data_IF_586959650733
#
_entry.id   IF_586959650733
#
_cell.length_a   1.000
_cell.length_b   1.000
_cell.length_c   1.000
_cell.angle_alpha   90.00
_cell.angle_beta   90.00
_cell.angle_gamma   90.00
#
_symmetry.space_group_name_H-M   'P 1'
#
loop_
_entity.id
_entity.type
_entity.pdbx_description
1 polymer ?
#
# COMPACT_ATOMS: atom_id res chain seq x y z
N UNK A 1 -5.63 -41.04 14.97
CA UNK A 1 -6.23 -40.46 16.31
C UNK A 1 -7.22 -39.53 15.99
N UNK A 2 -8.77 -39.70 15.33
CA UNK A 2 -9.35 -38.81 14.91
C UNK A 2 -9.37 -37.64 16.00
N UNK A 3 -9.25 -36.24 15.67
CA UNK A 3 -9.69 -35.21 16.59
C UNK A 3 -11.27 -35.71 16.56
N UNK A 4 -11.76 -35.24 17.62
CA UNK A 4 -13.15 -34.89 18.33
C UNK A 4 -13.63 -33.60 17.41
N UNK A 5 -14.55 -33.61 16.39
CA UNK A 5 -14.93 -32.93 15.16
C UNK A 5 -16.07 -32.17 16.13
N UNK A 6 -15.90 -30.54 16.51
CA UNK A 6 -16.76 -29.98 16.92
C UNK A 6 -17.55 -29.01 15.88
N UNK A 7 -19.01 -28.27 15.72
CA UNK A 7 -19.24 -27.40 15.37
C UNK A 7 -19.56 -26.43 15.86
N UNK A 8 -19.54 -25.16 15.65
CA UNK A 8 -19.75 -24.13 16.44
C UNK A 8 -21.13 -23.68 16.78
N UNK A 9 -21.38 -23.74 18.13
CA UNK A 9 -22.84 -24.04 18.71
C UNK A 9 -23.07 -21.73 18.69
N UNK A 10 -23.74 -21.63 19.58
CA UNK A 10 -24.17 -20.27 20.26
C UNK A 10 -22.64 -19.40 19.85
N UNK A 11 -22.72 -18.19 19.11
CA UNK A 11 -21.44 -17.17 18.68
C UNK A 11 -22.53 -15.81 19.16
N UNK A 12 -21.51 -15.38 20.01
CA UNK A 12 -21.81 -13.77 20.75
C UNK A 12 -20.90 -13.02 20.80
N UNK A 13 -21.13 -11.42 21.19
CA UNK A 13 -19.65 -10.23 21.44
C UNK A 13 -20.61 -9.86 22.58
N UNK A 14 -19.80 -9.18 23.39
CA UNK A 14 -19.93 -8.68 24.85
C UNK A 14 -18.85 -7.88 25.11
N UNK A 15 -19.22 -6.59 25.91
CA UNK A 15 -17.97 -5.97 26.46
C UNK A 15 -18.54 -4.69 25.96
N UNK A 16 -17.33 -3.95 25.92
CA UNK A 16 -16.86 -2.39 25.61
C UNK A 16 -17.67 -2.31 23.94
N UNK A 17 -18.84 -2.17 23.73
CA UNK A 17 -19.52 -2.60 22.45
C UNK A 17 -19.49 -1.04 21.52
N UNK A 18 -18.83 -0.76 20.58
CA UNK A 18 -18.96 0.49 20.04
C UNK A 18 -20.44 0.83 18.69
N UNK A 19 -20.89 -0.70 18.40
CA UNK A 19 -22.08 -0.28 17.87
C UNK A 19 -22.43 -1.89 18.40
N UNK A 20 -23.86 -2.08 17.54
CA UNK A 20 -24.99 -3.21 17.81
C UNK A 20 -24.30 -4.57 17.81
N UNK A 21 -24.58 -5.52 17.99
CA UNK A 21 -23.79 -6.82 18.64
C UNK A 21 -24.19 -7.43 17.41
N UNK A 22 -25.26 -7.25 16.41
CA UNK A 22 -25.66 -7.53 15.52
C UNK A 22 -24.57 -6.95 14.00
N UNK A 23 -24.03 -6.12 13.99
CA UNK A 23 -22.71 -5.08 13.12
C UNK A 23 -21.59 -6.18 13.28
N UNK A 24 -21.70 -6.57 14.32
CA UNK A 24 -20.39 -6.89 14.95
C UNK A 24 -19.89 -8.63 14.63
N UNK A 25 -21.37 -9.43 14.91
CA UNK A 25 -20.88 -10.77 14.63
C UNK A 25 -21.39 -11.12 13.02
N UNK A 26 -21.55 -9.60 11.81
CA UNK A 26 -21.50 -9.64 10.35
C UNK A 26 -19.67 -9.89 9.96
N UNK A 27 -18.71 -9.31 11.31
CA UNK A 27 -17.27 -9.18 10.80
C UNK A 27 -17.05 -10.87 11.34
N UNK A 28 -17.59 -11.98 12.25
CA UNK A 28 -17.15 -12.84 12.77
C UNK A 28 -17.33 -13.90 11.46
N UNK A 29 -16.00 -15.12 11.19
CA UNK A 29 -15.74 -15.54 10.15
C UNK A 29 -16.54 -17.12 10.75
N UNK A 30 -17.31 -17.04 12.02
CA UNK A 30 -17.03 -18.56 12.24
C UNK A 30 -19.21 -17.99 13.02
N UNK A 31 -19.59 -18.72 12.16
CA UNK A 31 -21.16 -18.97 11.83
C UNK A 31 -21.34 -20.17 12.62
N UNK A 32 -22.86 -20.27 13.41
CA UNK A 32 -23.41 -21.38 13.91
C UNK A 32 -23.53 -22.21 13.17
N UNK A 33 -23.62 -23.53 13.47
CA UNK A 33 -23.62 -24.61 12.54
C UNK A 33 -22.15 -24.97 11.85
N UNK A 34 -21.20 -23.79 11.16
CA UNK A 34 -19.62 -24.41 10.65
C UNK A 34 -19.21 -25.31 11.83
N UNK A 35 -18.28 -26.10 10.96
CA UNK A 35 -17.30 -26.56 12.04
C UNK A 35 -16.20 -26.19 12.29
N UNK A 36 -16.24 -26.17 14.20
CA UNK A 36 -15.10 -25.02 14.51
C UNK A 36 -13.63 -25.43 14.16
N UNK A 37 -13.09 -24.16 13.91
CA UNK A 37 -11.80 -23.90 13.38
C UNK A 37 -11.18 -22.78 14.19
N UNK A 38 -9.67 -23.35 14.66
CA UNK A 38 -8.93 -22.43 15.03
C UNK A 38 -8.39 -21.20 14.35
N UNK A 39 -8.61 -21.24 13.29
CA UNK A 39 -8.26 -20.52 12.09
C UNK A 39 -9.37 -19.34 12.00
N UNK A 40 -11.02 -19.95 12.10
CA UNK A 40 -11.74 -19.14 12.26
C UNK A 40 -11.91 -18.06 13.47
N UNK A 41 -11.65 -18.84 14.44
CA UNK A 41 -11.70 -18.25 15.36
C UNK A 41 -10.74 -17.10 15.68
N UNK A 42 -9.50 -17.16 14.90
CA UNK A 42 -8.32 -16.39 14.65
C UNK A 42 -8.37 -14.67 14.16
N UNK A 43 -9.60 -15.44 12.43
CA UNK A 43 -9.80 -14.62 11.79
C UNK A 43 -10.90 -13.44 12.40
N UNK A 44 -12.08 -14.57 13.06
CA UNK A 44 -13.06 -13.67 14.10
C UNK A 44 -12.19 -12.81 14.81
N UNK A 45 -11.69 -12.82 15.93
CA UNK A 45 -10.90 -12.14 16.59
C UNK A 45 -10.25 -11.15 15.88
N UNK A 46 -9.05 -10.91 14.54
CA UNK A 46 -8.67 -10.17 13.99
C UNK A 46 -9.62 -9.55 13.28
N UNK A 47 -11.09 -9.57 12.95
CA UNK A 47 -11.46 -9.09 12.20
C UNK A 47 -12.55 -7.93 12.66
N UNK A 48 -12.95 -8.63 14.70
CA UNK A 48 -13.42 -7.64 15.13
C UNK A 48 -12.42 -6.80 16.00
N UNK A 49 -10.85 -6.79 15.96
CA UNK A 49 -10.22 -6.15 16.51
C UNK A 49 -10.12 -5.15 15.19
N UNK A 50 -9.62 -4.81 13.87
CA UNK A 50 -10.11 -4.52 12.81
C UNK A 50 -10.98 -3.28 13.07
N UNK A 51 -12.02 -3.66 13.12
CA UNK A 51 -13.26 -3.04 13.29
C UNK A 51 -13.08 -1.73 14.29
N UNK A 52 -12.63 -1.87 15.79
CA UNK A 52 -12.10 -1.59 16.31
C UNK A 52 -11.20 -0.20 16.20
N UNK A 53 -9.69 -0.77 15.59
CA UNK A 53 -8.52 0.13 15.60
C UNK A 53 -8.94 0.77 14.28
N UNK A 54 -9.56 0.48 13.29
CA UNK A 54 -9.99 1.37 12.27
C UNK A 54 -11.22 2.96 12.72
N UNK A 55 -11.52 2.58 13.55
CA UNK A 55 -12.12 3.84 14.48
C UNK A 55 -11.66 4.59 15.65
N UNK A 56 -10.29 4.41 15.81
CA UNK A 56 -9.39 4.52 16.99
C UNK A 56 -9.03 3.87 18.18
N UNK A 57 -9.32 2.73 17.88
CA UNK A 57 -9.05 1.95 19.43
C UNK A 57 -7.74 1.59 18.86
N UNK A 58 -6.62 1.86 19.55
CA UNK A 58 -5.17 1.33 18.62
C UNK A 58 -5.03 0.38 19.75
N UNK A 59 -5.69 0.00 20.87
CA UNK A 59 -5.47 -1.05 21.94
C UNK A 59 -6.40 -1.71 22.57
N UNK A 60 -7.56 -2.02 21.24
CA UNK A 60 -8.91 -3.07 21.76
C UNK A 60 -8.10 -4.50 21.91
N UNK A 61 -8.63 -5.00 23.16
CA UNK A 61 -8.27 -6.34 23.08
C UNK A 61 -9.57 -7.44 22.67
N UNK A 62 -9.53 -8.09 22.46
CA UNK A 62 -11.00 -9.10 21.80
C UNK A 62 -10.60 -10.42 22.32
N UNK A 63 -11.09 -10.97 23.44
CA UNK A 63 -10.74 -11.99 23.84
C UNK A 63 -11.95 -13.34 23.97
N UNK A 64 -11.47 -14.52 23.16
CA UNK A 64 -12.42 -15.84 22.98
C UNK A 64 -12.89 -16.53 24.38
N UNK A 65 -13.74 -16.80 24.81
CA UNK A 65 -14.40 -17.33 26.02
C UNK A 65 -14.62 -18.42 25.03
N UNK A 66 -14.76 -19.83 25.40
CA UNK A 66 -15.04 -20.99 24.15
C UNK A 66 -15.73 -21.93 25.39
N UNK A 67 -17.10 -22.74 25.01
CA UNK A 67 -17.24 -23.45 26.22
C UNK A 67 -18.15 -24.70 25.37
N UNK A 68 -17.54 -25.93 25.54
CA UNK A 68 -17.95 -27.21 24.77
C UNK A 68 -19.49 -27.74 25.83
N UNK A 69 -20.63 -27.87 24.40
CA UNK A 69 -21.86 -27.70 25.12
C UNK A 69 -22.07 -29.33 25.63
N UNK A 70 -22.46 -29.67 26.51
CA UNK A 70 -22.52 -30.47 27.41
C UNK A 70 -23.38 -31.52 26.61
N UNK A 71 -23.24 -33.37 26.40
CA UNK A 71 -23.86 -33.76 25.14
C UNK A 71 -24.51 -33.75 23.84
N UNK A 72 -23.63 -32.00 23.59
CA UNK A 72 -23.42 -32.30 21.84
C UNK A 72 -22.65 -31.83 21.83
N UNK A 73 -22.00 -32.61 20.39
CA UNK A 73 -20.86 -31.28 19.48
C UNK A 73 -20.82 -30.44 19.06
N UNK A 74 -21.10 -29.35 20.13
CA UNK A 74 -21.18 -27.82 19.79
C UNK A 74 -20.02 -27.21 20.61
N UNK A 75 -19.43 -26.25 20.04
CA UNK A 75 -18.64 -24.78 21.16
C UNK A 75 -19.45 -23.56 20.79
N UNK A 76 -19.80 -23.12 21.59
CA UNK A 76 -20.33 -21.84 22.14
C UNK A 76 -19.19 -21.12 22.22
N UNK A 77 -19.14 -19.67 21.55
CA UNK A 77 -18.06 -19.04 21.30
C UNK A 77 -18.43 -17.57 21.83
N UNK A 78 -17.98 -16.79 23.09
CA UNK A 78 -18.21 -15.46 23.22
C UNK A 78 -16.91 -14.84 22.93
N UNK A 79 -17.16 -13.45 22.27
CA UNK A 79 -16.17 -12.57 22.40
C UNK A 79 -16.27 -11.63 23.04
N UNK A 80 -15.04 -11.29 24.26
CA UNK A 80 -15.08 -10.43 25.10
C UNK A 80 -14.11 -9.11 24.81
N UNK A 81 -14.80 -8.34 24.54
CA UNK A 81 -14.39 -6.88 24.06
C UNK A 81 -13.69 -6.09 24.95
N UNK A 82 -12.73 -5.25 25.25
CA UNK A 82 -11.92 -4.12 25.97
C UNK A 82 -11.87 -3.49 25.09
N UNK A 83 -12.55 -2.24 25.19
CA UNK A 83 -12.22 -1.07 23.84
C UNK A 83 -10.64 -0.03 23.53
N UNK A 84 -10.86 -0.17 25.03
CA UNK A 84 -9.54 0.78 25.94
C UNK A 84 -10.40 2.32 25.31
N UNK A 85 -9.47 3.46 24.99
CA UNK A 85 -9.29 4.57 24.80
C UNK A 85 -9.36 5.18 23.66
N UNK A 86 -9.61 5.87 22.80
CA UNK A 86 -9.14 6.46 21.65
C UNK A 86 -8.10 7.13 21.32
N UNK A 87 -7.35 6.75 20.44
CA UNK A 87 -5.81 7.38 20.25
C UNK A 87 -5.60 7.80 18.65
N UNK A 88 -4.98 9.66 19.04
CA UNK A 88 -4.64 9.93 17.70
C UNK A 88 -3.57 9.92 17.25
N UNK A 89 -2.87 10.18 16.11
CA UNK A 89 -1.60 10.12 15.58
C UNK A 89 -1.12 11.51 15.92
N UNK A 90 -0.05 11.02 16.90
CA UNK A 90 1.18 12.49 17.18
C UNK A 90 1.78 12.84 16.17
N UNK A 91 3.06 12.58 16.33
CA UNK A 91 4.30 12.98 15.13
C UNK A 91 4.27 11.70 14.31
N UNK A 92 4.39 12.36 13.11
CA UNK A 92 5.01 11.66 11.80
C UNK A 92 6.23 11.64 11.67
N UNK A 93 7.14 10.76 11.81
CA UNK A 93 8.67 11.43 11.90
C UNK A 93 9.51 10.09 11.24
N UNK A 94 9.97 10.74 9.37
CA UNK A 94 10.19 9.94 8.70
C UNK A 94 11.53 10.36 8.43
N UNK A 95 12.80 9.07 8.50
CA UNK A 95 13.50 8.75 8.57
C UNK A 95 14.65 7.88 7.59
N UNK A 96 15.76 8.02 6.56
CA UNK A 96 16.67 7.21 5.96
C UNK A 96 16.45 8.01 4.69
N UNK A 97 15.44 8.55 4.41
CA UNK A 97 15.46 9.08 2.84
C UNK A 97 16.27 10.49 3.12
N UNK A 98 17.62 10.31 2.50
CA UNK A 98 18.68 11.04 2.85
C UNK A 98 18.63 11.67 0.81
N UNK A 99 18.03 11.31 -0.28
CA UNK A 99 17.52 11.61 -1.30
C UNK A 99 16.76 11.74 -1.48
N UNK A 100 15.82 11.46 -1.47
CA UNK A 100 14.27 11.10 -1.52
C UNK A 100 13.52 12.57 -0.54
N UNK A 101 12.82 13.64 -0.82
CA UNK A 101 12.50 14.72 -0.30
C UNK A 101 11.36 14.14 0.83
N UNK A 102 11.69 14.59 1.96
CA UNK A 102 10.35 14.17 2.91
C UNK A 102 8.68 14.23 2.47
N UNK A 103 8.51 15.15 1.77
CA UNK A 103 7.09 15.52 1.63
C UNK A 103 6.94 14.24 0.06
N UNK A 104 7.79 13.35 -0.26
CA UNK A 104 7.33 12.50 -1.49
C UNK A 104 6.74 11.41 -0.63
N UNK A 105 7.47 10.83 0.97
CA UNK A 105 6.88 9.94 1.42
C UNK A 105 5.85 10.51 2.41
N UNK A 106 6.03 11.83 2.70
CA UNK A 106 4.75 11.99 3.20
C UNK A 106 3.16 12.01 2.70
N UNK A 107 2.99 12.59 1.72
CA UNK A 107 2.16 12.62 1.02
C UNK A 107 1.19 10.90 0.06
N UNK A 108 1.98 9.98 0.62
CA UNK A 108 1.74 8.26 0.46
C UNK A 108 0.87 8.23 1.72
N UNK A 109 1.43 8.91 3.09
CA UNK A 109 0.49 8.60 4.34
C UNK A 109 -0.92 9.17 4.20
N UNK A 110 -1.97 7.84 4.71
CA UNK A 110 -3.29 7.78 4.49
C UNK A 110 -3.66 8.71 5.84
N UNK A 111 -3.01 8.51 6.69
CA UNK A 111 -3.47 9.12 8.34
C UNK A 111 -2.23 10.65 8.55
N UNK A 112 -3.07 11.62 8.60
CA UNK A 112 -2.16 12.94 9.02
C UNK A 112 -1.97 12.95 10.53
N UNK A 113 -1.09 13.99 11.18
CA UNK A 113 -0.97 14.31 12.63
C UNK A 113 -2.12 14.74 12.88
N UNK A 114 -3.08 14.14 14.32
CA UNK A 114 -3.95 14.52 14.80
C UNK A 114 -5.29 13.49 14.38
N UNK A 115 -4.95 13.34 13.03
CA UNK A 115 -6.01 11.71 12.60
C UNK A 115 -6.60 11.17 13.95
N UNK A 116 -7.64 9.78 14.05
CA UNK A 116 -7.66 9.09 14.74
C UNK A 116 -7.04 7.67 14.36
N UNK A 117 -6.23 6.93 14.99
CA UNK A 117 -5.65 5.78 14.54
C UNK A 117 -6.16 4.53 13.74
N UNK A 118 -5.75 4.40 12.84
CA UNK A 118 -6.28 3.33 11.98
C UNK A 118 -5.26 2.20 11.39
N UNK A 119 -5.46 1.07 11.77
CA UNK A 119 -4.63 -0.19 11.59
C UNK A 119 -4.54 -0.27 9.88
N UNK A 120 -5.49 0.04 9.52
CA UNK A 120 -5.75 -0.45 7.89
C UNK A 120 -5.18 0.84 7.35
N UNK A 121 -5.23 2.52 7.31
CA UNK A 121 -4.52 3.42 7.25
C UNK A 121 -3.36 3.62 6.94
N UNK A 122 -2.70 2.62 8.12
CA UNK A 122 -0.90 2.61 8.25
C UNK A 122 -0.63 1.78 6.99
N UNK A 123 -1.73 0.46 7.21
CA UNK A 123 -0.89 -0.61 6.27
C UNK A 123 -1.11 -0.05 4.76
N UNK A 124 -2.10 0.73 4.14
CA UNK A 124 -2.51 1.53 3.31
C UNK A 124 -1.63 2.43 2.87
N UNK A 125 -0.64 3.09 3.85
CA UNK A 125 -0.14 4.05 4.03
C UNK A 125 1.46 3.17 3.29
N UNK A 126 1.57 1.83 4.25
CA UNK A 126 3.14 1.26 3.70
C UNK A 126 2.72 1.08 2.71
N UNK A 127 1.81 0.54 2.22
CA UNK A 127 1.92 -0.16 0.30
C UNK A 127 1.67 1.29 -0.52
N UNK A 128 1.43 2.28 -0.36
CA UNK A 128 1.70 3.49 -0.93
C UNK A 128 3.17 3.86 -1.13
N UNK A 129 3.90 3.65 -0.39
CA UNK A 129 5.08 3.82 0.26
C UNK A 129 6.22 3.06 -0.82
N UNK A 130 5.21 1.84 -0.49
CA UNK A 130 6.28 0.74 -1.46
C UNK A 130 6.06 1.15 -3.00
N UNK A 131 5.07 0.91 -3.02
CA UNK A 131 4.72 1.41 -4.72
C UNK A 131 5.46 2.59 -5.08
N UNK A 132 5.97 3.20 -4.61
CA UNK A 132 6.58 4.36 -5.17
C UNK A 132 7.95 3.34 -5.49
N UNK A 133 8.37 2.66 -4.93
CA UNK A 133 9.75 1.67 -5.65
C UNK A 133 10.93 2.42 -5.28
N UNK A 134 10.78 3.20 -4.81
CA UNK A 134 12.30 4.28 -4.21
C UNK A 134 13.28 3.38 -2.75
N UNK A 135 12.40 2.51 -2.47
CA UNK A 135 13.06 1.96 -0.91
C UNK A 135 13.28 0.41 -1.14
N UNK A 136 13.93 -0.25 -0.41
CA UNK A 136 14.00 -1.56 -0.47
C UNK A 136 13.63 -1.81 1.24
N UNK A 137 13.38 -1.12 1.91
CA UNK A 137 13.10 -1.55 3.28
C UNK A 137 12.26 -0.07 3.85
N UNK A 138 10.92 -0.65 4.45
CA UNK A 138 10.28 0.46 4.86
C UNK A 138 9.56 -0.06 6.04
N UNK A 139 10.11 0.25 7.54
CA UNK A 139 9.44 -0.28 8.94
C UNK A 139 8.79 0.75 9.53
N UNK A 140 7.39 1.00 9.68
CA UNK A 140 6.72 1.63 10.27
C UNK A 140 6.52 1.32 11.80
N UNK A 141 7.38 1.71 12.94
CA UNK A 141 7.00 1.91 13.87
C UNK A 141 6.21 2.83 14.93
N UNK A 142 5.20 1.91 15.38
CA UNK A 142 4.28 2.89 16.54
C UNK A 142 5.07 3.25 17.84
N UNK A 143 4.90 4.09 18.94
CA UNK A 143 5.25 4.51 19.92
C UNK A 143 4.00 5.00 20.84
N UNK A 144 3.66 4.82 21.83
CA UNK A 144 2.94 6.03 22.65
C UNK A 144 3.97 7.30 23.10
N UNK A 145 2.72 8.33 22.39
CA UNK A 145 3.21 9.74 22.68
C UNK A 145 3.34 10.26 24.00
N UNK A 146 3.08 11.98 24.62
CA UNK A 146 2.77 12.42 25.50
C UNK A 146 1.77 11.78 26.30
N UNK A 147 0.71 11.33 25.64
CA UNK A 147 -0.33 10.36 26.21
C UNK A 147 -0.71 9.19 26.16
N UNK A 148 -1.64 8.20 26.73
CA UNK A 148 -1.97 6.76 26.26
C UNK A 148 -3.25 7.45 25.19
N UNK A 149 -3.27 8.61 24.86
CA UNK A 149 -4.14 8.90 24.03
C UNK A 149 -3.74 9.52 22.52
N UNK A 150 -1.96 9.71 22.83
CA UNK A 150 -1.51 9.19 21.54
C UNK A 150 -0.58 8.60 20.96
N UNK A 151 -0.31 8.60 19.81
CA UNK A 151 0.43 7.51 19.12
C UNK A 151 1.32 8.30 18.44
N UNK A 152 2.71 8.52 18.57
CA UNK A 152 4.02 8.87 17.35
C UNK A 152 4.71 7.77 16.44
N UNK A 153 4.27 7.95 15.09
CA UNK A 153 5.05 7.27 14.11
C UNK A 153 6.19 7.16 13.52
N UNK A 154 6.82 6.62 13.78
CA UNK A 154 8.49 6.96 13.08
C UNK A 154 8.70 5.40 11.80
N UNK A 155 8.65 6.15 10.30
CA UNK A 155 8.87 5.23 9.39
C UNK A 155 10.79 5.46 9.01
N UNK A 156 11.15 4.56 9.44
CA UNK A 156 12.60 4.04 9.36
C UNK A 156 12.62 3.18 7.71
N UNK A 157 13.07 4.09 6.50
CA UNK A 157 13.60 3.81 5.17
C UNK A 157 15.07 3.38 4.77
N UNK A 158 15.34 2.82 4.18
CA UNK A 158 16.09 2.16 3.06
C UNK A 158 16.52 2.86 1.51
N UNK A 159 16.75 3.71 1.19
CA UNK A 159 16.35 4.13 -0.29
C UNK A 159 17.42 3.05 -1.37
N UNK A 160 16.56 3.00 -2.11
CA UNK A 160 17.83 2.36 -3.02
C UNK A 160 17.51 2.65 -4.80
N UNK A 161 18.28 2.48 -5.66
CA UNK A 161 18.36 3.31 -6.72
C UNK A 161 17.38 3.02 -7.37
N UNK A 162 16.52 3.99 -7.61
CA UNK A 162 15.44 3.96 -8.72
C UNK A 162 15.67 4.11 -9.97
N UNK A 163 17.03 4.07 -10.93
CA UNK A 163 17.63 4.70 -12.35
C UNK A 163 17.32 2.97 -12.66
N UNK A 164 17.23 2.91 -13.87
CA UNK A 164 17.50 1.75 -14.96
C UNK A 164 17.80 2.06 -15.94
N UNK A 165 18.59 1.38 -16.55
CA UNK A 165 19.49 1.47 -18.09
C UNK A 165 18.47 -0.14 -18.87
N UNK A 166 18.52 0.18 -20.35
CA UNK A 166 18.00 -0.70 -20.83
C UNK A 166 17.97 -0.79 -22.43
N UNK A 167 18.85 -1.59 -22.89
CA UNK A 167 19.19 -1.83 -24.24
C UNK A 167 18.30 -2.98 -25.16
N UNK A 168 17.88 -3.22 -26.00
CA UNK A 168 17.08 -4.10 -26.78
C UNK A 168 18.22 -3.73 -28.63
N UNK A 169 17.52 -4.69 -29.10
CA UNK A 169 17.55 -5.11 -30.51
C UNK A 169 16.12 -5.83 -31.02
N UNK A 170 16.05 -5.61 -32.33
CA UNK A 170 15.06 -6.32 -32.80
C UNK A 170 14.88 -6.12 -34.03
N UNK A 171 13.98 -6.95 -35.28
CA UNK A 171 13.76 -6.89 -36.03
C UNK A 171 12.24 -6.64 -36.63
N UNK A 172 12.33 -5.85 -37.68
CA UNK A 172 10.33 -5.50 -38.33
C UNK A 172 10.57 -5.86 -39.77
N UNK A 173 9.72 -6.00 -40.47
CA UNK A 173 9.33 -6.04 -41.88
C UNK A 173 9.68 -4.72 -42.31
N UNK A 174 9.49 -3.72 -41.87
CA UNK A 174 9.58 -2.29 -42.08
C UNK A 174 11.09 -1.48 -42.13
N UNK A 175 11.55 -1.40 -40.79
CA UNK A 175 12.88 -0.68 -40.27
C UNK A 175 14.00 -2.07 -40.16
N UNK A 176 13.36 -3.26 -40.72
CA UNK A 176 14.73 -4.05 -40.60
C UNK A 176 15.23 -4.04 -39.06
N UNK A 177 16.37 -4.17 -39.00
CA UNK A 177 17.26 -4.19 -37.98
C UNK A 177 16.81 -3.08 -37.01
N UNK A 178 16.53 -3.23 -35.79
CA UNK A 178 16.18 -1.98 -34.64
C UNK A 178 17.16 -2.12 -33.45
N UNK A 179 18.21 -0.97 -33.25
CA UNK A 179 18.74 -0.87 -32.12
C UNK A 179 17.78 0.05 -31.09
N UNK A 180 17.60 -0.12 -29.66
CA UNK A 180 17.22 0.39 -28.80
C UNK A 180 17.92 0.75 -27.57
N UNK A 181 17.67 1.62 -26.99
CA UNK A 181 18.63 2.40 -25.66
C UNK A 181 17.50 3.26 -24.44
N UNK A 182 17.66 2.86 -23.66
CA UNK A 182 16.87 4.13 -22.67
C UNK A 182 17.54 3.94 -21.24
N UNK A 183 17.63 5.06 -20.44
CA UNK A 183 17.53 5.70 -18.95
C UNK A 183 16.22 6.31 -18.96
N UNK A 184 15.92 5.65 -17.74
CA UNK A 184 14.63 6.01 -16.58
C UNK A 184 15.40 6.15 -15.43
N UNK A 185 14.71 6.97 -14.73
CA UNK A 185 14.68 7.67 -13.62
C UNK A 185 13.30 7.72 -12.51
N UNK A 186 13.21 7.08 -11.88
CA UNK A 186 11.64 7.31 -11.40
C UNK A 186 11.93 7.95 -10.12
N UNK A 187 12.50 8.93 -9.07
CA UNK A 187 12.58 9.62 -8.41
C UNK A 187 13.84 10.77 -8.83
N UNK A 188 13.51 11.36 -9.80
CA UNK A 188 14.72 12.66 -10.22
C UNK A 188 14.74 13.82 -9.02
N UNK A 189 16.13 14.17 -9.10
CA UNK A 189 16.02 14.68 -7.72
C UNK A 189 15.53 14.92 -6.57
N UNK A 190 15.13 13.59 -6.31
CA UNK A 190 14.62 13.06 -4.63
C UNK A 190 13.09 13.70 -5.18
N UNK A 191 12.48 14.27 -5.88
CA UNK A 191 11.02 14.55 -5.97
C UNK A 191 10.06 13.71 -6.04
N UNK A 192 10.41 12.76 -6.84
CA UNK A 192 9.47 11.55 -6.99
C UNK A 192 9.12 12.03 -8.61
N UNK A 193 9.79 12.66 -9.51
CA UNK A 193 9.56 13.07 -10.54
C UNK A 193 10.32 11.93 -11.56
N UNK A 194 9.40 11.52 -12.79
CA UNK A 194 10.06 10.45 -13.39
C UNK A 194 10.52 11.11 -14.64
N UNK A 195 11.94 10.39 -15.22
CA UNK A 195 12.78 11.30 -16.42
C UNK A 195 12.95 10.05 -16.88
N UNK A 196 12.81 10.31 -18.36
CA UNK A 196 13.16 9.31 -19.26
C UNK A 196 13.88 10.09 -20.72
N UNK A 197 14.92 9.02 -20.72
CA UNK A 197 15.53 9.43 -22.49
C UNK A 197 15.83 8.46 -22.71
N UNK A 198 15.38 8.38 -24.25
CA UNK A 198 15.21 6.69 -24.73
C UNK A 198 15.71 7.43 -26.75
N UNK A 199 16.48 6.30 -27.24
CA UNK A 199 16.66 6.71 -28.45
C UNK A 199 16.35 5.49 -29.02
N UNK A 200 15.94 5.13 -30.21
CA UNK A 200 15.36 4.27 -31.05
C UNK A 200 16.35 4.12 -33.12
N UNK A 201 16.89 3.03 -33.22
CA UNK A 201 17.49 3.32 -34.44
C UNK A 201 17.28 2.31 -35.49
N UNK A 202 16.62 2.52 -36.62
CA UNK A 202 15.70 1.66 -37.38
C UNK A 202 16.41 1.76 -38.83
N UNK A 203 16.14 0.37 -39.68
CA UNK A 203 16.37 1.07 -41.43
C UNK A 203 15.48 2.33 -42.06
N UNK A 204 14.83 2.26 -41.40
CA UNK A 204 13.78 3.65 -41.91
C UNK A 204 13.39 5.10 -41.22
N UNK A 205 13.81 4.63 -39.72
CA UNK A 205 12.91 5.68 -39.02
C UNK A 205 14.38 5.88 -37.65
N UNK A 206 14.12 6.69 -37.02
CA UNK A 206 15.64 7.15 -36.16
C UNK A 206 14.66 8.30 -35.06
N UNK A 207 14.34 7.80 -33.47
CA UNK A 207 13.55 8.47 -32.73
C UNK A 207 14.32 9.05 -32.07
N UNK A 208 14.38 9.74 -31.29
CA UNK A 208 14.67 10.37 -29.67
C UNK A 208 13.76 10.61 -28.91
N UNK A 209 13.82 10.44 -27.50
CA UNK A 209 12.36 11.49 -26.87
C UNK A 209 13.45 11.40 -25.52
N UNK A 210 13.15 12.98 -25.04
CA UNK A 210 13.30 13.21 -23.63
C UNK A 210 11.66 13.39 -22.72
N UNK A 211 11.68 13.07 -21.89
CA UNK A 211 10.43 13.19 -21.16
C UNK A 211 10.69 13.16 -19.65
N UNK A 212 9.93 13.79 -18.86
CA UNK A 212 9.68 14.62 -17.15
C UNK A 212 8.29 14.58 -17.06
N UNK A 213 7.81 13.69 -16.12
CA UNK A 213 6.46 13.60 -15.71
C UNK A 213 6.59 14.10 -13.54
N UNK A 214 5.75 15.18 -13.11
CA UNK A 214 5.65 15.39 -12.11
C UNK A 214 4.26 14.78 -11.60
N UNK A 215 4.04 13.28 -10.95
CA UNK A 215 3.06 12.78 -10.99
C UNK A 215 1.79 13.78 -9.76
N UNK A 216 2.84 14.31 -8.77
CA UNK A 216 1.73 15.29 -8.01
C UNK A 216 1.97 16.60 -8.06
N UNK A 217 1.84 17.65 -9.51
CA UNK A 217 2.17 18.77 -9.83
C UNK A 217 0.80 19.53 -8.46
N UNK A 218 1.46 20.90 -8.14
CA UNK A 218 0.90 21.51 -7.22
C UNK A 218 0.60 20.75 -5.67
N UNK A 219 1.68 19.67 -5.65
CA UNK A 219 1.22 18.92 -4.11
C UNK A 219 0.13 18.33 -4.50
N UNK A 220 -0.96 17.87 -5.73
CA UNK A 220 -2.24 17.44 -5.83
C UNK A 220 -2.24 16.22 -6.32
N UNK A 221 -3.00 15.44 -6.40
CA UNK A 221 -3.20 14.13 -7.50
C UNK A 221 -3.73 14.49 -8.75
N UNK A 222 -2.66 15.23 -9.41
CA UNK A 222 -2.99 16.06 -10.55
C UNK A 222 -1.02 15.67 -11.29
N UNK A 223 -1.22 15.27 -12.13
CA UNK A 223 0.29 14.98 -13.12
C UNK A 223 0.13 15.76 -14.19
N UNK A 224 1.58 16.61 -14.36
CA UNK A 224 2.02 16.94 -15.27
C UNK A 224 3.63 16.85 -15.94
N UNK A 225 2.85 16.55 -17.42
CA UNK A 225 4.67 15.86 -17.92
C UNK A 225 4.98 16.92 -19.00
N UNK A 226 5.97 16.68 -19.43
CA UNK A 226 6.76 17.71 -20.60
C UNK A 226 7.12 16.24 -21.34
N UNK A 227 6.92 16.53 -22.87
CA UNK A 227 7.97 15.04 -23.55
C UNK A 227 8.19 15.77 -24.77
N UNK A 228 9.78 15.96 -25.24
CA UNK A 228 10.24 16.51 -26.23
C UNK A 228 10.76 15.13 -26.81
N UNK A 229 10.32 15.52 -28.46
CA UNK A 229 10.32 14.04 -29.66
C UNK A 229 11.45 14.67 -30.46
N UNK A 230 12.25 14.02 -31.29
CA UNK A 230 13.02 14.17 -32.66
C UNK A 230 13.12 12.63 -33.52
N UNK A 231 12.12 13.25 -34.28
CA UNK A 231 11.90 11.72 -35.29
C UNK A 231 12.37 11.73 -36.81
N UNK A 232 13.02 11.28 -37.32
CA UNK A 232 13.90 11.04 -38.58
C UNK A 232 13.18 10.13 -39.17
N UNK A 233 12.42 10.04 -40.51
CA UNK A 233 12.14 8.86 -41.19
C UNK A 233 12.08 8.97 -42.45
N UNK A 234 12.99 7.38 -43.05
CA UNK A 234 13.06 7.45 -44.51
C UNK A 234 11.86 6.59 -45.03
N UNK A 235 10.99 7.74 -46.01
CA UNK A 235 10.14 7.06 -46.64
C UNK A 235 10.76 6.49 -48.56
N UNK A 236 10.10 5.71 -49.47
CA UNK A 236 10.49 5.87 -51.02
C UNK A 236 10.67 6.83 -51.61
N UNK A 237 10.36 7.83 -51.49
CA UNK A 237 10.35 9.33 -51.95
C UNK A 237 10.60 10.51 -51.49
N UNK A 238 10.72 10.69 -50.34
CA UNK A 238 11.49 12.10 -49.28
C UNK A 238 11.68 11.04 -47.70
N UNK A 239 12.50 12.17 -47.26
CA UNK A 239 12.71 12.10 -45.90
C UNK A 239 11.75 12.92 -45.22
N UNK A 240 11.08 12.21 -44.04
CA UNK A 240 10.44 13.29 -43.24
C UNK A 240 11.09 13.42 -41.45
N UNK A 241 11.39 14.53 -41.64
CA UNK A 241 11.65 15.30 -39.94
C UNK A 241 10.73 15.88 -39.34
N UNK A 242 10.76 15.40 -37.80
CA UNK A 242 9.81 16.14 -37.39
C UNK A 242 10.37 16.30 -35.63
N UNK A 243 10.43 17.61 -35.31
CA UNK A 243 10.41 17.79 -33.57
C UNK A 243 9.59 18.59 -33.42
N UNK A 244 8.94 17.85 -32.09
CA UNK A 244 7.82 18.41 -31.18
C UNK A 244 8.22 18.03 -29.91
N UNK A 245 6.83 18.43 -29.35
CA UNK A 245 6.90 18.51 -27.97
C UNK A 245 5.14 18.21 -27.23
N UNK A 246 4.65 18.13 -26.01
CA UNK A 246 3.44 18.17 -25.46
C UNK A 246 3.54 18.21 -23.73
#
# INVERSE_FOLDING_TARGET
>A
MSRDQFDVGKVSVEGDLIAEESILLERVKLAEGDTFSRKGLRESMLALNDYYTDRGYAYVNVAPLTNIVPGKNDIDIRFQIEQGVKVAIGRIEIRGNTKTLDKVVRREMVLAEGDLYSARALDESRRRINNLGFFEEININTKKGDSDEVMNVAIDLKEKPTGTFSLGVGYSSVDKFIAQGSISQANFLGRGYKLNLSGSFGGSSTVYQIGILDPYFMDKNLSLGFDLYKTEREWTEYTEYKTGGD
#
